data_IF_643671343595
#
_entry.id   IF_643671343595
#
_cell.length_a   1.000
_cell.length_b   1.000
_cell.length_c   1.000
_cell.angle_alpha   90.00
_cell.angle_beta   90.00
_cell.angle_gamma   90.00
#
_symmetry.space_group_name_H-M   'P 1'
#
loop_
_entity.id
_entity.type
_entity.pdbx_description
1 polymer ?
#
# COMPACT_ATOMS: atom_id res chain seq x y z
N UNK A 1 25.08 23.25 3.86
CA UNK A 1 24.39 23.25 2.64
C UNK A 1 24.16 22.06 2.67
N UNK A 2 23.55 21.08 2.94
CA UNK A 2 23.20 20.17 2.76
C UNK A 2 22.09 19.90 1.05
N UNK A 3 22.82 19.19 -0.11
CA UNK A 3 21.68 18.82 -1.02
C UNK A 3 20.71 17.32 -0.59
N UNK A 4 19.50 18.16 -0.33
CA UNK A 4 18.60 16.91 0.33
C UNK A 4 18.52 16.69 -1.32
N UNK A 5 18.77 15.43 -1.39
CA UNK A 5 18.81 14.34 -2.98
C UNK A 5 17.07 14.21 -2.33
N UNK A 6 16.13 14.72 -3.16
CA UNK A 6 15.11 14.22 -3.40
C UNK A 6 14.96 12.64 -3.67
N UNK A 7 14.57 11.53 -3.15
CA UNK A 7 13.82 10.02 -3.13
C UNK A 7 12.74 10.16 -3.79
N UNK A 8 12.28 9.74 -4.56
CA UNK A 8 11.26 9.89 -4.78
C UNK A 8 10.44 8.15 -5.07
N UNK A 9 9.04 8.04 -4.77
CA UNK A 9 8.62 6.85 -4.54
C UNK A 9 7.63 6.52 -5.78
N UNK A 10 7.87 5.31 -6.05
CA UNK A 10 6.91 4.48 -7.37
C UNK A 10 6.37 3.23 -6.52
N UNK A 11 5.28 3.04 -7.31
CA UNK A 11 4.47 1.58 -6.99
C UNK A 11 3.95 1.23 -8.11
N UNK A 12 4.84 0.08 -8.83
CA UNK A 12 4.23 -1.12 -9.42
C UNK A 12 3.91 -2.50 -9.08
N UNK A 13 2.47 -2.32 -9.50
CA UNK A 13 1.36 -3.12 -8.90
C UNK A 13 1.35 -4.01 -9.94
N UNK A 14 1.02 -5.42 -9.96
CA UNK A 14 0.88 -6.25 -10.25
C UNK A 14 -0.16 -7.34 -9.98
N UNK A 15 -1.34 -7.10 -10.52
CA UNK A 15 -2.90 -7.90 -10.02
C UNK A 15 -2.99 -9.63 -10.88
N UNK A 16 -3.38 -10.67 -9.68
CA UNK A 16 -3.08 -11.65 -10.42
C UNK A 16 -1.64 -12.30 -11.36
N UNK A 17 -0.68 -11.80 -10.10
CA UNK A 17 0.70 -12.04 -11.02
C UNK A 17 0.62 -13.67 -11.54
N UNK A 18 0.95 -14.04 -12.51
CA UNK A 18 1.22 -15.13 -13.29
C UNK A 18 2.78 -15.60 -13.03
N UNK A 19 2.94 -17.17 -12.71
CA UNK A 19 4.31 -17.62 -13.18
C UNK A 19 4.67 -18.51 -11.72
N UNK A 20 5.98 -19.13 -11.87
CA UNK A 20 6.63 -20.13 -11.29
C UNK A 20 7.12 -19.85 -10.17
N UNK A 21 7.78 -18.59 -10.14
CA UNK A 21 8.58 -17.24 -9.22
C UNK A 21 7.81 -16.87 -8.04
N UNK A 22 8.31 -16.28 -6.63
CA UNK A 22 7.87 -15.87 -5.83
C UNK A 22 7.95 -14.54 -6.00
N UNK A 23 6.97 -13.80 -5.59
CA UNK A 23 6.73 -12.24 -5.22
C UNK A 23 8.74 -11.77 -5.09
N UNK A 24 9.23 -12.29 -4.36
CA UNK A 24 10.82 -11.99 -4.11
C UNK A 24 11.35 -11.90 -5.02
N UNK A 25 11.67 -13.00 -5.77
CA UNK A 25 12.22 -13.88 -6.60
C UNK A 25 11.99 -12.94 -8.00
N UNK A 26 10.93 -12.76 -8.42
CA UNK A 26 10.30 -11.85 -9.54
C UNK A 26 11.13 -10.41 -9.05
N UNK A 27 11.01 -9.97 -7.70
CA UNK A 27 11.47 -8.26 -7.47
C UNK A 27 13.04 -8.63 -7.94
N UNK A 28 13.73 -9.37 -7.75
CA UNK A 28 14.93 -9.51 -7.29
C UNK A 28 16.01 -10.25 -8.92
N UNK A 29 15.67 -10.84 -9.09
CA UNK A 29 15.79 -10.95 -10.92
C UNK A 29 15.01 -10.99 -11.73
N UNK A 30 14.02 -9.92 -11.85
CA UNK A 30 13.53 -9.33 -13.25
C UNK A 30 13.35 -8.07 -12.97
N UNK A 31 12.53 -7.51 -12.29
CA UNK A 31 11.84 -6.36 -11.94
C UNK A 31 12.82 -5.16 -11.78
N UNK A 32 13.92 -5.37 -10.52
CA UNK A 32 15.06 -4.64 -10.09
C UNK A 32 16.25 -4.32 -11.20
N UNK A 33 16.41 -5.29 -11.62
CA UNK A 33 17.61 -5.15 -13.17
C UNK A 33 17.21 -4.70 -14.10
N UNK A 34 15.78 -4.36 -14.26
CA UNK A 34 15.12 -3.72 -15.42
C UNK A 34 14.90 -2.37 -15.65
N UNK A 35 15.10 -1.99 -13.84
CA UNK A 35 15.35 -0.77 -13.24
C UNK A 35 16.95 -0.07 -13.48
N UNK A 36 17.65 -1.11 -14.30
CA UNK A 36 19.22 -0.61 -14.05
C UNK A 36 19.11 0.85 -14.58
N UNK A 37 18.54 1.82 -15.27
CA UNK A 37 18.45 3.14 -15.47
C UNK A 37 18.65 4.42 -13.86
N UNK A 38 17.83 3.59 -13.36
CA UNK A 38 17.53 4.38 -11.68
C UNK A 38 18.07 3.79 -11.01
N UNK A 39 19.20 3.07 -10.44
CA UNK A 39 19.27 2.21 -9.57
C UNK A 39 18.43 2.52 -8.21
N UNK A 40 17.58 1.87 -7.99
CA UNK A 40 16.96 2.02 -6.68
C UNK A 40 17.20 2.26 -5.49
N UNK A 41 17.07 3.26 -4.84
CA UNK A 41 18.14 3.29 -3.42
C UNK A 41 17.06 2.57 -2.26
N UNK A 42 16.20 1.81 -2.50
CA UNK A 42 15.25 1.01 -1.60
C UNK A 42 14.12 0.42 -2.56
N UNK A 43 13.70 -0.98 -2.12
CA UNK A 43 13.14 -1.98 -2.77
C UNK A 43 12.56 -2.61 -1.76
N UNK A 44 11.18 -2.39 -1.61
CA UNK A 44 10.14 -2.81 -0.69
C UNK A 44 8.73 -4.10 -1.98
N UNK A 45 8.58 -4.91 -1.22
CA UNK A 45 8.22 -6.23 -1.75
C UNK A 45 6.61 -6.66 -1.12
N UNK A 46 6.01 -6.48 -1.33
CA UNK A 46 4.56 -6.98 -1.00
C UNK A 46 3.66 -7.78 -1.50
N UNK A 47 3.44 -9.30 -1.22
CA UNK A 47 2.43 -9.72 -1.89
C UNK A 47 1.18 -10.35 -1.32
N UNK A 48 0.01 -10.79 -1.62
CA UNK A 48 -1.14 -11.13 -0.94
C UNK A 48 -0.52 -12.24 0.05
N UNK A 49 -1.44 -12.09 1.01
CA UNK A 49 -1.08 -13.53 2.04
C UNK A 49 -2.36 -14.60 1.46
N UNK A 50 -1.48 -16.13 1.31
CA UNK A 50 -2.18 -17.33 0.96
C UNK A 50 -3.19 -17.25 2.05
N UNK A 51 -3.35 -17.28 3.24
CA UNK A 51 -4.38 -17.64 4.09
C UNK A 51 -5.29 -16.20 3.86
N UNK A 52 -6.33 -16.41 3.99
CA UNK A 52 -7.91 -14.81 4.00
C UNK A 52 -8.32 -15.30 4.71
N UNK A 53 -8.14 -14.93 6.63
CA UNK A 53 -9.13 -14.71 7.42
C UNK A 53 -10.70 -14.46 7.00
N UNK A 54 -11.84 -14.33 7.37
CA UNK A 54 -13.09 -13.74 7.37
C UNK A 54 -12.48 -12.32 8.30
N UNK A 55 -13.43 -11.09 7.79
CA UNK A 55 -12.56 -10.06 8.59
C UNK A 55 -13.95 -9.36 8.04
N UNK A 56 -14.30 -7.92 9.24
CA UNK A 56 -15.13 -6.90 8.54
C UNK A 56 -14.73 -5.67 7.57
N UNK A 57 -13.61 -5.60 6.73
CA UNK A 57 -13.13 -5.50 6.06
C UNK A 57 -12.79 -6.25 4.42
N UNK A 58 -13.54 -6.01 3.75
CA UNK A 58 -13.77 -6.96 2.77
C UNK A 58 -12.28 -6.73 2.31
N UNK A 59 -12.23 -8.59 2.01
CA UNK A 59 -10.67 -8.64 1.16
C UNK A 59 -11.21 -8.95 -0.20
N UNK A 60 -10.00 -8.68 -0.77
CA UNK A 60 -10.14 -9.18 -2.50
C UNK A 60 -9.70 -10.79 -2.25
N UNK A 61 -10.16 -11.19 -3.47
CA UNK A 61 -9.59 -12.47 -3.83
C UNK A 61 -8.78 -12.67 -4.59
N UNK A 62 -8.40 -11.96 -5.68
CA UNK A 62 -7.61 -11.63 -6.46
C UNK A 62 -5.91 -11.62 -6.13
N UNK A 63 -5.19 -11.84 -6.52
CA UNK A 63 -3.64 -11.80 -5.60
C UNK A 63 -3.29 -10.58 -6.02
N UNK A 64 -2.25 -10.04 -5.61
CA UNK A 64 -1.87 -9.05 -5.41
C UNK A 64 0.22 -9.08 -5.25
N UNK A 65 0.68 -8.35 -6.40
CA UNK A 65 2.22 -8.02 -5.90
C UNK A 65 2.31 -6.59 -6.12
N UNK A 66 2.82 -5.86 -4.74
CA UNK A 66 3.01 -4.83 -5.18
C UNK A 66 4.57 -4.66 -4.96
N UNK A 67 5.60 -3.62 -5.84
CA UNK A 67 6.91 -3.27 -5.30
C UNK A 67 6.31 -1.60 -5.03
N UNK A 68 7.50 -0.80 -3.55
CA UNK A 68 7.48 0.21 -3.51
C UNK A 68 9.29 0.35 -3.59
N UNK A 69 9.43 1.17 -4.57
CA UNK A 69 10.39 1.78 -4.70
C UNK A 69 11.07 3.16 -4.95
N UNK A 70 12.50 3.21 -4.12
CA UNK A 70 12.86 4.06 -4.06
C UNK A 70 13.76 4.80 -5.38
N UNK A 71 13.79 6.12 -5.92
CA UNK A 71 14.55 5.99 -6.79
C UNK A 71 15.02 7.89 -6.56
N UNK A 72 16.42 7.68 -7.17
CA UNK A 72 17.08 8.98 -6.80
C UNK A 72 16.67 10.24 -7.69
N UNK A 73 16.00 9.72 -8.82
CA UNK A 73 15.52 10.92 -9.95
C UNK A 73 13.57 10.69 -10.16
N UNK A 74 12.99 11.39 -10.55
CA UNK A 74 11.63 11.74 -10.75
C UNK A 74 11.93 10.84 -12.12
N UNK A 75 11.04 9.85 -12.12
CA UNK A 75 10.57 8.88 -12.82
C UNK A 75 9.45 9.22 -13.94
N UNK A 76 10.03 9.33 -15.12
CA UNK A 76 8.79 9.03 -16.72
C UNK A 76 8.03 7.47 -16.15
N UNK A 77 6.85 8.04 -15.39
CA UNK A 77 5.91 6.80 -15.02
C UNK A 77 5.51 5.74 -16.76
N UNK A 78 5.38 6.74 -17.33
CA UNK A 78 5.31 6.13 -19.22
C UNK A 78 6.86 5.47 -19.73
N UNK A 79 7.75 6.03 -19.40
CA UNK A 79 8.65 4.91 -20.28
C UNK A 79 9.01 4.29 -19.20
N UNK A 80 8.84 4.06 -17.47
CA UNK A 80 8.97 3.57 -16.91
C UNK A 80 8.78 1.92 -17.44
N UNK A 81 6.61 2.19 -17.50
CA UNK A 81 6.10 1.10 -17.61
C UNK A 81 6.23 0.37 -19.06
N UNK A 82 6.78 1.28 -20.18
CA UNK A 82 7.10 0.60 -21.31
C UNK A 82 8.20 -0.16 -21.25
N UNK A 83 9.21 -0.19 -20.18
CA UNK A 83 10.43 -1.23 -19.71
C UNK A 83 10.03 -2.56 -19.10
N UNK A 84 8.97 -1.97 -18.25
CA UNK A 84 8.61 -3.08 -17.48
C UNK A 84 7.74 -3.91 -18.85
N UNK A 85 6.75 -3.78 -19.30
CA UNK A 85 5.32 -4.22 -19.91
C UNK A 85 5.99 -5.39 -20.22
N UNK A 86 7.40 -5.64 -21.24
CA UNK A 86 7.86 -6.75 -21.82
C UNK A 86 8.16 -8.09 -20.68
N UNK A 87 8.54 -7.94 -19.28
CA UNK A 87 9.13 -8.92 -18.30
C UNK A 87 7.67 -9.07 -17.26
N UNK A 88 7.38 -8.37 -17.02
CA UNK A 88 5.64 -7.88 -15.85
C UNK A 88 4.71 -7.13 -16.65
N UNK A 89 3.93 -8.10 -17.82
CA UNK A 89 2.71 -7.12 -18.89
C UNK A 89 1.48 -7.09 -18.03
N UNK A 90 0.71 -5.88 -18.16
CA UNK A 90 -0.27 -5.19 -17.23
C UNK A 90 0.14 -4.34 -16.14
N UNK A 91 1.54 -4.38 -15.37
CA UNK A 91 2.29 -3.83 -14.33
C UNK A 91 1.61 -2.35 -14.69
N UNK A 92 0.77 -2.18 -13.46
CA UNK A 92 0.22 -0.38 -13.26
C UNK A 92 1.43 0.08 -12.46
N UNK A 93 1.60 1.19 -12.80
CA UNK A 93 2.62 2.23 -12.39
C UNK A 93 2.34 3.56 -11.77
N UNK A 94 2.23 3.71 -10.65
CA UNK A 94 2.32 5.17 -9.80
C UNK A 94 3.67 5.78 -9.23
N UNK A 95 3.86 7.69 -9.49
CA UNK A 95 4.51 8.13 -9.13
C UNK A 95 3.49 8.56 -8.10
N UNK A 96 4.47 8.51 -6.76
CA UNK A 96 3.29 8.75 -5.29
C UNK A 96 4.36 9.40 -4.60
N UNK A 97 3.48 10.60 -4.05
CA UNK A 97 3.47 11.10 -2.80
C UNK A 97 3.60 10.97 -1.16
N UNK A 98 4.52 10.06 -0.57
CA UNK A 98 4.46 9.50 0.24
C UNK A 98 4.54 10.33 1.48
N UNK A 99 3.92 9.68 2.42
CA UNK A 99 3.64 10.20 4.03
C UNK A 99 3.74 8.87 4.86
N UNK A 100 4.63 8.63 6.12
CA UNK A 100 4.85 7.83 7.01
C UNK A 100 4.39 8.59 8.26
N UNK A 101 3.31 8.58 8.81
CA UNK A 101 2.55 9.01 9.44
C UNK A 101 3.18 7.77 11.11
N UNK A 102 3.37 6.57 10.56
CA UNK A 102 4.08 5.43 11.47
C UNK A 102 4.73 4.90 10.59
N UNK A 103 6.17 5.40 10.77
CA UNK A 103 6.97 4.33 10.00
C UNK A 103 7.23 3.02 10.27
N UNK A 104 6.78 2.56 8.61
CA UNK A 104 7.02 0.63 8.91
C UNK A 104 8.18 0.14 9.35
N UNK A 105 8.00 -1.25 9.72
CA UNK A 105 8.96 -1.68 10.45
C UNK A 105 8.99 -3.06 9.43
N UNK A 106 10.33 -3.02 8.30
CA UNK A 106 10.13 -4.10 7.76
C UNK A 106 11.30 -5.08 7.27
N UNK A 107 11.21 -6.25 7.95
CA UNK A 107 11.94 -7.49 7.76
C UNK A 107 12.77 -7.53 6.50
N UNK A 108 14.15 -7.91 6.50
CA UNK A 108 14.84 -8.43 5.55
C UNK A 108 14.23 -9.49 4.76
N UNK A 109 13.99 -9.62 3.62
CA UNK A 109 13.73 -10.74 2.77
C UNK A 109 13.83 -11.93 3.48
N UNK A 110 14.97 -12.79 3.36
CA UNK A 110 15.39 -13.56 3.89
C UNK A 110 15.10 -14.14 5.60
N UNK A 111 15.02 -13.37 6.25
CA UNK A 111 14.28 -13.54 7.80
C UNK A 111 13.37 -14.18 8.48
N UNK A 112 12.55 -14.83 7.16
CA UNK A 112 11.72 -15.72 7.32
C UNK A 112 10.23 -15.18 7.84
N UNK A 113 9.95 -13.87 8.48
CA UNK A 113 8.82 -13.95 9.02
C UNK A 113 8.10 -11.80 8.37
N UNK A 114 7.68 -12.20 7.36
CA UNK A 114 7.31 -11.05 7.11
C UNK A 114 6.53 -10.16 7.86
N UNK A 115 6.45 -9.22 7.38
CA UNK A 115 5.34 -7.87 8.16
C UNK A 115 4.68 -7.89 7.49
N UNK A 116 2.84 -7.75 8.36
CA UNK A 116 1.61 -8.38 8.11
C UNK A 116 1.09 -6.81 7.82
N UNK A 117 0.47 -6.43 6.62
CA UNK A 117 -0.09 -5.38 6.04
C UNK A 117 -1.70 -5.50 5.96
N UNK A 118 -2.60 -4.83 6.20
CA UNK A 118 -3.60 -4.26 5.17
C UNK A 118 -3.27 -3.28 4.32
N UNK A 119 -3.28 -3.47 2.99
CA UNK A 119 -3.46 -2.60 2.20
C UNK A 119 -4.62 -2.45 1.64
N UNK A 120 -4.59 -1.10 1.30
CA UNK A 120 -6.25 -0.55 1.01
C UNK A 120 -6.20 0.77 -0.51
N UNK A 121 -6.55 -0.17 -1.59
CA UNK A 121 -6.52 0.64 -2.86
C UNK A 121 -8.06 1.44 -2.45
N UNK A 122 -7.55 3.49 -2.18
CA UNK A 122 -8.68 4.20 -1.74
C UNK A 122 -9.27 4.64 -3.01
N UNK A 123 -10.58 4.64 -2.77
CA UNK A 123 -11.11 5.15 -4.34
C UNK A 123 -12.43 6.18 -3.54
N UNK A 124 -12.02 7.62 -3.92
CA UNK A 124 -12.82 8.71 -3.32
C UNK A 124 -14.11 9.22 -3.45
N UNK A 125 -15.25 9.40 -2.73
CA UNK A 125 -16.59 9.27 -3.17
C UNK A 125 -16.25 10.45 -4.59
N UNK A 126 -17.63 9.52 -5.24
CA UNK A 126 -18.55 10.21 -6.43
C UNK A 126 -18.63 12.06 -5.87
N UNK A 127 -17.79 12.86 -6.94
CA UNK A 127 -18.45 14.20 -6.84
C UNK A 127 -17.62 14.87 -5.70
N UNK A 128 -16.61 14.00 -4.75
CA UNK A 128 -15.82 15.04 -3.82
C UNK A 128 -14.71 15.42 -4.33
N UNK A 129 -14.26 16.55 -4.23
CA UNK A 129 -13.22 16.88 -5.02
C UNK A 129 -11.91 16.83 -4.42
N UNK A 130 -10.35 16.69 -4.88
CA UNK A 130 -9.52 15.65 -4.34
C UNK A 130 -8.67 16.88 -2.99
N UNK A 131 -9.04 17.97 -2.96
CA UNK A 131 -8.47 18.64 -1.67
C UNK A 131 -9.47 18.12 -0.25
N UNK A 132 -10.53 18.21 -0.53
CA UNK A 132 -11.28 17.74 0.51
C UNK A 132 -11.50 16.13 0.62
N UNK A 133 -10.91 15.52 -0.03
CA UNK A 133 -10.63 13.81 -0.08
C UNK A 133 -9.36 13.66 0.67
N UNK A 134 -8.21 14.56 0.48
CA UNK A 134 -6.77 14.81 1.44
C UNK A 134 -7.30 14.68 2.57
N UNK A 135 -7.92 16.16 2.51
CA UNK A 135 -8.47 16.81 3.98
C UNK A 135 -9.25 15.82 4.92
N UNK A 136 -10.07 14.95 4.35
CA UNK A 136 -10.46 14.06 5.18
C UNK A 136 -9.75 12.96 5.14
N UNK A 137 -8.86 12.23 4.64
CA UNK A 137 -7.99 11.23 4.51
C UNK A 137 -7.14 11.52 5.53
N UNK A 138 -6.11 12.99 5.39
CA UNK A 138 -4.87 12.90 6.23
C UNK A 138 -4.82 13.90 7.23
N UNK A 139 -5.94 14.51 7.16
CA UNK A 139 -6.36 15.47 8.69
C UNK A 139 -7.20 15.00 9.89
N UNK A 140 -8.17 14.36 9.75
CA UNK A 140 -9.16 13.70 9.90
C UNK A 140 -9.24 12.11 10.03
N UNK A 141 -9.19 11.62 9.17
CA UNK A 141 -9.28 10.57 9.46
C UNK A 141 -7.98 9.78 9.70
N UNK A 142 -6.96 9.89 9.73
CA UNK A 142 -5.36 8.95 10.04
C UNK A 142 -5.26 9.54 11.30
N UNK A 143 -5.46 10.55 12.18
CA UNK A 143 -5.75 10.92 13.50
C UNK A 143 -6.61 9.82 14.43
N UNK A 144 -7.92 9.68 13.40
CA UNK A 144 -9.13 8.61 14.24
C UNK A 144 -8.27 7.35 13.94
N UNK A 145 -7.79 7.00 12.64
CA UNK A 145 -7.21 5.81 12.75
C UNK A 145 -6.42 5.15 13.71
N UNK A 146 -5.35 6.06 13.80
CA UNK A 146 -4.29 5.98 14.72
C UNK A 146 -4.75 5.78 16.44
N UNK A 147 -5.25 6.46 16.52
CA UNK A 147 -6.33 5.95 18.26
C UNK A 147 -7.21 5.03 18.29
N UNK A 148 -7.64 4.04 17.56
CA UNK A 148 -8.53 3.43 17.31
C UNK A 148 -7.56 1.65 16.57
N UNK A 149 -6.93 2.50 15.82
CA UNK A 149 -6.47 0.87 15.19
C UNK A 149 -5.24 0.79 16.02
N UNK A 150 -4.49 -0.44 16.29
CA UNK A 150 -3.22 -0.99 16.70
C UNK A 150 -2.14 -1.11 15.43
N UNK A 151 -1.92 0.38 15.14
CA UNK A 151 -1.12 0.36 13.96
C UNK A 151 0.29 0.23 14.56
N UNK A 152 1.47 -0.92 13.83
CA UNK A 152 2.55 -0.53 13.74
C UNK A 152 3.04 0.01 13.00
N UNK A 153 3.05 0.29 11.65
CA UNK A 153 3.40 1.07 10.73
C UNK A 153 2.22 1.76 9.96
N UNK A 154 2.25 3.07 9.44
CA UNK A 154 1.06 3.52 8.27
C UNK A 154 1.31 4.38 7.66
N UNK A 155 1.82 4.04 6.42
CA UNK A 155 2.03 4.56 4.72
C UNK A 155 0.71 4.37 3.67
N UNK A 156 0.95 6.58 3.98
CA UNK A 156 0.00 6.95 2.77
C UNK A 156 0.87 7.31 1.25
N UNK A 157 0.11 6.90 0.36
CA UNK A 157 0.91 6.66 -1.11
C UNK A 157 -0.30 7.73 -1.27
N UNK A 158 -0.31 8.94 -1.76
CA UNK A 158 -1.46 9.69 -2.74
C UNK A 158 -0.74 9.38 -4.28
N UNK A 159 -1.68 9.48 -4.83
CA UNK A 159 -1.58 9.39 -6.82
C UNK A 159 -2.54 10.31 -7.28
N UNK A 160 -1.72 10.53 -8.62
CA UNK A 160 -2.04 11.87 -9.29
C UNK A 160 -2.45 11.15 -10.17
N UNK A 161 -4.27 10.83 -10.40
CA UNK A 161 -4.32 9.68 -11.90
C UNK A 161 -4.07 10.26 -13.21
N UNK A 162 -3.76 11.63 -13.42
CA UNK A 162 -2.91 12.03 -14.83
C UNK A 162 -1.85 11.34 -15.35
N UNK A 163 -0.92 11.13 -14.02
CA UNK A 163 -0.17 10.75 -14.75
C UNK A 163 0.41 9.03 -13.98
N UNK A 164 -0.49 8.54 -13.71
CA UNK A 164 -0.77 6.66 -13.70
C UNK A 164 -0.38 6.33 -15.31
N UNK A 165 -0.05 5.47 -14.41
CA UNK A 165 -0.03 3.96 -15.79
C UNK A 165 -0.95 2.67 -15.46
N UNK A 166 -2.34 3.65 -15.57
CA UNK A 166 -3.51 2.16 -14.95
C UNK A 166 -4.68 2.68 -16.05
N UNK A 167 -5.47 1.55 -16.11
CA UNK A 167 -6.50 2.01 -17.10
C UNK A 167 -7.81 2.76 -15.54
N UNK A 168 -7.61 2.39 -14.90
CA UNK A 168 -8.41 3.13 -13.68
C UNK A 168 -7.95 3.30 -12.26
N UNK A 169 -7.08 3.91 -12.38
CA UNK A 169 -5.56 4.29 -10.70
C UNK A 169 -6.91 4.80 -9.81
N UNK A 170 -6.31 3.58 -8.56
CA UNK A 170 -6.63 4.79 -7.37
C UNK A 170 -6.78 6.00 -6.87
N UNK A 171 -7.14 6.57 -6.12
CA UNK A 171 -7.26 7.85 -5.39
C UNK A 171 -5.84 8.30 -4.72
N UNK A 172 -5.42 6.98 -4.05
CA UNK A 172 -4.61 6.65 -2.85
C UNK A 172 -4.39 5.56 -2.54
N UNK A 173 -3.06 5.02 -2.34
CA UNK A 173 -2.51 3.66 -1.81
C UNK A 173 -2.38 3.65 -0.19
N UNK A 174 -3.01 2.89 0.77
CA UNK A 174 -2.64 2.80 2.42
C UNK A 174 -2.06 1.70 2.69
N UNK A 175 -0.92 1.78 3.16
CA UNK A 175 -0.22 0.18 3.93
C UNK A 175 -0.76 0.72 5.36
N UNK A 176 -1.40 -0.13 6.17
CA UNK A 176 -1.40 -0.65 7.07
C UNK A 176 -0.99 -1.66 8.04
N UNK A 177 0.36 -1.85 8.95
CA UNK A 177 1.03 -2.88 8.91
C UNK A 177 0.24 -3.04 10.94
N UNK A 178 0.13 -4.43 11.13
CA UNK A 178 -0.66 -5.18 12.37
C UNK A 178 0.81 -6.07 12.56
N UNK A 179 0.39 -6.13 14.21
CA UNK A 179 1.24 -7.19 14.66
C UNK A 179 1.31 -8.86 14.25
N UNK A 180 -0.18 -9.04 13.79
CA UNK A 180 -0.43 -9.94 12.80
C UNK A 180 -1.94 -10.08 12.68
N UNK A 181 -1.83 -11.13 11.41
CA UNK A 181 -3.18 -11.61 10.49
C UNK A 181 -4.51 -11.09 11.67
N UNK A 182 -4.56 -12.13 12.65
CA UNK A 182 -5.61 -12.15 13.91
C UNK A 182 -5.77 -11.02 14.21
N UNK A 183 -5.26 -9.72 14.11
CA UNK A 183 -5.47 -8.46 14.64
C UNK A 183 -6.70 -8.00 13.35
N UNK A 184 -6.06 -8.28 11.99
CA UNK A 184 -7.19 -7.75 11.37
C UNK A 184 -8.64 -8.53 11.26
N UNK A 185 -8.42 -9.66 11.40
CA UNK A 185 -9.43 -10.69 11.58
C UNK A 185 -10.09 -10.69 12.25
N UNK A 186 -10.28 -9.86 13.54
CA UNK A 186 -11.05 -9.49 15.01
C UNK A 186 -11.30 -8.03 14.85
N UNK A 187 -12.64 -7.59 14.90
CA UNK A 187 -13.12 -6.34 15.19
C UNK A 187 -12.59 -5.87 16.71
N UNK A 188 -12.36 -6.51 17.36
CA UNK A 188 -12.56 -6.17 18.80
C UNK A 188 -10.83 -6.28 19.25
N UNK A 189 -9.54 -6.54 18.09
CA UNK A 189 -8.69 -6.07 18.46
C UNK A 189 -8.47 -5.20 17.63
N UNK A 190 -8.90 -5.16 15.86
CA UNK A 190 -8.77 -4.15 15.22
C UNK A 190 -9.27 -3.05 15.80
N UNK A 191 -10.62 -2.58 16.23
CA UNK A 191 -10.87 -1.31 16.90
C UNK A 191 -10.87 -1.06 18.07
N UNK A 192 -10.31 -2.00 18.93
CA UNK A 192 -10.33 -2.12 20.53
C UNK A 192 -8.98 -1.30 20.95
N UNK A 193 -8.10 -1.01 20.45
CA UNK A 193 -6.81 -0.87 20.35
C UNK A 193 -6.58 0.32 21.92
N UNK A 194 -7.71 1.45 22.09
CA UNK A 194 -8.03 2.55 23.34
C UNK A 194 -9.33 1.38 24.53
N UNK A 195 -9.18 0.02 24.19
CA UNK A 195 -9.99 -0.36 24.79
C UNK A 195 -10.97 -1.68 24.39
N UNK A 196 -10.98 -2.70 24.72
CA UNK A 196 -11.92 -3.86 23.73
C UNK A 196 -13.76 -3.35 23.82
N UNK A 197 -13.94 -3.07 24.81
CA UNK A 197 -15.34 -2.12 25.39
C UNK A 197 -15.25 -1.64 24.52
N UNK A 198 -14.62 -0.40 23.90
CA UNK A 198 -14.92 0.70 22.90
C UNK A 198 -15.14 0.20 21.52
N UNK A 199 -14.68 -1.19 21.29
CA UNK A 199 -14.64 -1.54 19.81
C UNK A 199 -16.21 -1.55 19.13
N UNK A 200 -16.59 -1.52 19.35
CA UNK A 200 -18.14 -1.07 18.78
C UNK A 200 -18.85 0.21 18.22
N UNK A 201 -18.18 0.98 19.18
CA UNK A 201 -18.20 2.32 18.88
C UNK A 201 -17.08 2.90 18.08
N UNK A 202 -15.96 2.46 18.50
CA UNK A 202 -15.07 2.55 17.43
C UNK A 202 -15.48 2.35 15.98
N UNK A 203 -15.55 1.24 15.55
CA UNK A 203 -16.06 0.31 14.30
C UNK A 203 -17.03 1.49 14.17
N UNK A 204 -18.14 1.48 14.90
CA UNK A 204 -19.28 2.65 14.17
C UNK A 204 -18.71 3.82 13.85
N UNK A 205 -17.52 4.76 14.64
CA UNK A 205 -17.34 6.05 14.24
C UNK A 205 -16.13 5.95 12.75
N UNK A 206 -15.58 5.01 12.59
CA UNK A 206 -14.50 4.48 11.83
C UNK A 206 -15.68 4.08 10.17
N UNK A 207 -16.45 3.77 10.43
CA UNK A 207 -17.32 3.34 9.10
C UNK A 207 -18.06 4.41 8.87
N UNK A 208 -18.89 5.05 9.86
CA UNK A 208 -19.39 6.50 9.71
C UNK A 208 -18.76 7.39 8.71
N UNK A 209 -17.52 7.75 9.41
CA UNK A 209 -16.53 8.77 8.76
C UNK A 209 -16.01 8.15 7.39
N UNK A 210 -15.48 7.04 6.98
CA UNK A 210 -14.91 6.41 5.80
C UNK A 210 -15.99 6.71 4.73
N UNK A 211 -17.38 6.41 5.11
CA UNK A 211 -18.47 6.79 4.01
C UNK A 211 -18.42 8.18 3.63
N UNK A 212 -17.97 8.99 4.09
CA UNK A 212 -18.22 10.78 4.24
C UNK A 212 -17.21 11.23 2.68
N UNK A 213 -15.83 10.29 2.73
CA UNK A 213 -15.28 10.49 1.88
C UNK A 213 -14.43 9.23 0.82
N UNK A 214 -14.77 8.36 0.88
CA UNK A 214 -14.77 6.69 0.51
C UNK A 214 -15.89 6.40 -0.54
N UNK A 215 -15.31 6.02 -1.52
CA UNK A 215 -16.46 5.02 -2.33
C UNK A 215 -15.88 3.28 -1.50
N UNK A 216 -16.72 2.93 -1.18
CA UNK A 216 -16.60 2.09 0.04
C UNK A 216 -16.42 0.39 -0.89
N UNK A 217 -17.51 0.84 -2.24
CA UNK A 217 -18.29 -0.45 -3.08
C UNK A 217 -16.96 -0.41 -4.56
N UNK A 218 -16.04 0.17 -4.25
CA UNK A 218 -15.00 -0.11 -5.34
C UNK A 218 -13.68 0.18 -4.89
N UNK A 219 -13.22 0.31 -3.02
CA UNK A 219 -12.64 0.42 -2.59
C UNK A 219 -12.16 -1.35 -2.64
N UNK A 220 -10.32 -1.45 -2.33
CA UNK A 220 -10.40 -2.68 -2.70
C UNK A 220 -8.96 -2.96 -1.46
N UNK A 221 -9.29 -3.97 -0.63
CA UNK A 221 -8.35 -4.60 0.38
C UNK A 221 -7.67 -6.04 0.25
N UNK A 222 -6.51 -5.71 0.73
CA UNK A 222 -6.06 -7.20 1.03
C UNK A 222 -5.42 -7.28 1.88
N UNK A 223 -4.80 -8.58 2.34
CA UNK A 223 -3.87 -9.03 3.47
C UNK A 223 -2.42 -8.81 2.68
N UNK A 224 -1.79 -8.24 3.00
CA UNK A 224 -0.14 -8.74 2.46
C UNK A 224 0.70 -9.21 3.35
N UNK A 225 1.93 -9.84 2.65
CA UNK A 225 3.12 -9.90 3.23
C UNK A 225 4.24 -8.75 2.82
N UNK A 226 5.15 -8.32 3.79
CA UNK A 226 5.60 -7.35 3.14
C UNK A 226 6.77 -7.42 3.61
N UNK A 227 8.40 -7.05 2.64
CA UNK A 227 9.43 -7.53 3.19
C UNK A 227 10.46 -6.49 2.35
N UNK A 228 11.63 -5.77 2.92
CA UNK A 228 12.59 -5.24 2.12
C UNK A 228 13.57 -6.27 1.91
N UNK A 229 14.09 -5.66 0.24
CA UNK A 229 14.72 -6.67 -0.86
C UNK A 229 15.95 -6.01 0.12
N UNK A 230 17.26 -6.27 -0.45
CA UNK A 230 18.78 -5.69 -0.32
C UNK A 230 19.30 -6.10 -1.54
N UNK A 231 19.70 -4.38 -2.12
CA UNK A 231 20.30 -4.22 -3.22
C UNK A 231 21.74 -4.13 -3.19
N UNK A 232 22.32 -5.02 -4.07
CA UNK A 232 23.97 -5.10 -4.23
C UNK A 232 24.73 -4.31 -4.76
#
# INVERSE_FOLDING_TARGET
>A
MTNSTSIYKVLLLQRNPSGERTAIATARDVLIPALSTNSPARVVVSWSAEQRPRTVVPLQTTPLRMLSVWLPEPPAVRDLAAVLEPVDPGVEVFAVQASEPIPPRLPAADAGSPAVVLLTLLRRARGLDDATFLHEWHDRHTPLAMRVHPLQGYVRNVIDPATAHSPDPPDGIVEEQYADARTIARPWRMFGHNGAWRSAANMWRVWRHVRTFLDLDRAENWLMHQVEVELA
#
